data_IF_694289599947
#
_entry.id   IF_694289599947
#
_cell.length_a   1.000
_cell.length_b   1.000
_cell.length_c   1.000
_cell.angle_alpha   90.00
_cell.angle_beta   90.00
_cell.angle_gamma   90.00
#
_symmetry.space_group_name_H-M   'P 1'
#
loop_
_entity.id
_entity.type
_entity.pdbx_description
1 polymer ?
#
# COMPACT_ATOMS: atom_id res chain seq x y z
N UNK A 1 21.20 -15.12 9.94
CA UNK A 1 21.04 -15.04 8.34
C UNK A 1 19.59 -15.87 8.16
N UNK A 2 18.60 -15.19 8.12
CA UNK A 2 17.43 -15.32 7.54
C UNK A 2 17.76 -15.79 5.69
N UNK A 3 17.27 -17.31 5.36
CA UNK A 3 17.88 -17.76 4.06
C UNK A 3 16.44 -17.33 3.19
N UNK A 4 16.35 -15.88 2.55
CA UNK A 4 15.52 -15.87 1.26
C UNK A 4 15.49 -16.52 0.42
N UNK A 5 14.55 -17.37 0.77
CA UNK A 5 13.50 -18.32 -0.76
C UNK A 5 13.62 -17.59 -1.79
N UNK A 6 14.06 -17.84 -3.03
CA UNK A 6 13.47 -16.91 -4.20
C UNK A 6 12.81 -17.97 -4.31
N UNK A 7 11.50 -16.64 -4.83
CA UNK A 7 10.49 -17.07 -5.16
C UNK A 7 10.29 -17.16 -6.40
N UNK A 8 9.81 -18.31 -7.51
CA UNK A 8 9.33 -18.55 -9.17
C UNK A 8 8.19 -17.20 -9.13
N UNK A 9 7.59 -17.06 -10.63
CA UNK A 9 7.04 -16.68 -11.01
C UNK A 9 5.85 -16.96 -11.27
N UNK A 10 5.66 -18.13 -11.00
CA UNK A 10 3.78 -18.89 -11.09
C UNK A 10 3.64 -18.48 -9.26
N UNK A 11 4.61 -18.83 -8.20
CA UNK A 11 4.04 -18.23 -6.84
C UNK A 11 3.96 -16.99 -6.94
N UNK A 12 4.46 -16.21 -7.25
CA UNK A 12 4.38 -14.38 -7.13
C UNK A 12 3.01 -14.15 -7.91
N UNK A 13 2.73 -14.81 -9.07
CA UNK A 13 1.48 -14.37 -9.74
C UNK A 13 0.05 -15.01 -8.66
N UNK A 14 0.27 -16.38 -7.99
CA UNK A 14 -0.71 -16.84 -7.45
C UNK A 14 -0.79 -16.17 -5.82
N UNK A 15 0.17 -15.31 -5.38
CA UNK A 15 -0.15 -14.58 -4.40
C UNK A 15 -0.55 -13.12 -4.51
N UNK A 16 -0.13 -12.69 -5.52
CA UNK A 16 -0.77 -11.49 -6.39
C UNK A 16 -2.24 -11.30 -6.64
N UNK A 17 -2.95 -12.61 -7.08
CA UNK A 17 -4.02 -12.85 -7.24
C UNK A 17 -4.85 -12.74 -6.09
N UNK A 18 -4.28 -13.76 -4.92
CA UNK A 18 -5.15 -13.73 -3.54
C UNK A 18 -4.73 -12.46 -2.53
N UNK A 19 -3.69 -11.67 -2.86
CA UNK A 19 -3.79 -10.59 -2.71
C UNK A 19 -4.72 -9.19 -2.72
N UNK A 20 -5.23 -8.29 -1.58
CA UNK A 20 -5.87 -7.48 -1.36
C UNK A 20 -5.14 -6.06 -0.66
N UNK A 21 -5.15 -4.88 -1.45
CA UNK A 21 -4.26 -3.85 -1.13
C UNK A 21 -5.98 -2.93 -0.35
N UNK A 22 -5.42 -2.49 0.78
CA UNK A 22 -5.92 -1.52 0.90
C UNK A 22 -5.70 -0.05 1.66
N UNK A 23 -6.42 0.87 2.08
CA UNK A 23 -5.96 2.08 2.12
C UNK A 23 -6.78 2.75 2.76
N UNK A 24 -6.22 3.98 3.52
CA UNK A 24 -7.79 4.94 4.01
C UNK A 24 -8.59 5.97 2.85
N UNK A 25 -7.91 5.79 1.72
CA UNK A 25 -8.63 6.26 0.54
C UNK A 25 -7.90 7.80 0.64
N UNK A 26 -7.65 8.76 1.44
CA UNK A 26 -6.56 10.01 1.55
C UNK A 26 -5.79 10.15 0.02
N UNK A 27 -6.29 11.47 -0.53
CA UNK A 27 -5.52 11.82 -1.71
C UNK A 27 -3.84 11.54 -1.94
N UNK A 28 -3.31 11.31 -2.83
CA UNK A 28 -1.88 10.99 -3.15
C UNK A 28 -1.67 9.60 -2.66
N UNK A 29 -0.97 8.70 -2.16
CA UNK A 29 -0.60 7.87 -2.01
C UNK A 29 -1.16 6.68 -1.87
N UNK A 30 -2.25 6.92 -0.90
CA UNK A 30 -3.55 6.14 -0.21
C UNK A 30 -4.81 5.76 -2.16
N UNK A 31 -4.74 6.98 -2.32
CA UNK A 31 -5.70 6.99 -3.79
C UNK A 31 -5.58 6.30 -4.87
N UNK A 32 -3.89 6.31 -5.27
CA UNK A 32 -2.83 5.96 -5.95
C UNK A 32 -3.14 4.17 -5.87
N UNK A 33 -3.24 3.86 -4.77
CA UNK A 33 -3.05 2.63 -4.29
C UNK A 33 -4.54 1.97 -4.69
N UNK A 34 -5.62 2.49 -4.69
CA UNK A 34 -6.58 2.01 -4.60
C UNK A 34 -7.30 1.71 -5.92
N UNK A 35 -6.65 3.36 -7.04
CA UNK A 35 -7.15 3.42 -7.84
C UNK A 35 -6.05 2.35 -9.22
N UNK A 36 -4.91 2.15 -8.70
CA UNK A 36 -4.45 0.50 -9.37
C UNK A 36 -4.77 -0.50 -9.12
N UNK A 37 -5.32 -0.70 -8.03
CA UNK A 37 -5.57 -1.85 -7.41
C UNK A 37 -7.19 -2.63 -8.35
N UNK A 38 -8.11 -1.73 -8.47
CA UNK A 38 -9.35 -1.49 -9.27
C UNK A 38 -9.01 -1.47 -10.73
N UNK A 39 -8.04 -0.87 -11.49
CA UNK A 39 -7.78 -0.63 -12.77
C UNK A 39 -7.32 -2.34 -13.03
N UNK A 40 -6.45 -3.05 -12.12
CA UNK A 40 -6.55 -4.60 -12.09
C UNK A 40 -7.17 -5.22 -11.89
N UNK A 41 -7.90 -4.79 -11.49
CA UNK A 41 -9.43 -5.86 -10.82
C UNK A 41 -9.09 -6.46 -9.71
N UNK A 42 -7.97 -6.29 -8.70
CA UNK A 42 -7.44 -6.46 -7.20
C UNK A 42 -8.14 -6.10 -6.40
N UNK A 43 -8.72 -7.29 -5.57
CA UNK A 43 -9.52 -7.01 -4.33
C UNK A 43 -8.85 -5.35 -3.29
N UNK A 44 -9.96 -5.02 -3.34
CA UNK A 44 -9.54 -3.19 -2.43
C UNK A 44 -10.57 -2.87 -2.03
N UNK A 45 -10.19 -1.64 -0.75
CA UNK A 45 -11.05 -1.15 0.35
C UNK A 45 -9.85 -0.52 1.37
N UNK A 46 -10.23 -0.46 2.45
CA UNK A 46 -9.65 -0.43 3.92
C UNK A 46 -11.23 0.74 4.28
N UNK A 47 -10.33 1.30 5.52
CA UNK A 47 -11.24 2.60 5.88
C UNK A 47 -10.94 3.77 6.00
N UNK A 48 -11.88 4.32 6.18
CA UNK A 48 -11.93 6.12 6.21
C UNK A 48 -12.19 6.68 7.39
N UNK A 49 -12.43 7.99 7.54
CA UNK A 49 -12.80 8.58 8.65
C UNK A 49 -14.40 8.61 8.21
N UNK A 50 -15.35 8.90 9.32
CA UNK A 50 -16.86 9.15 9.43
C UNK A 50 -17.05 9.91 8.48
N UNK A 51 -17.58 10.18 7.53
CA UNK A 51 -18.34 11.02 6.05
C UNK A 51 -17.78 10.47 5.24
N UNK A 52 -16.94 9.70 5.08
CA UNK A 52 -15.70 9.59 3.79
C UNK A 52 -14.90 10.57 3.66
N UNK A 53 -14.26 11.34 4.82
CA UNK A 53 -13.76 12.53 4.48
C UNK A 53 -12.15 12.20 3.96
N UNK A 54 -11.50 13.19 2.96
CA UNK A 54 -10.12 13.13 2.44
C UNK A 54 -9.78 14.80 2.88
N UNK A 55 -8.85 14.77 2.34
CA UNK A 55 -8.33 16.53 2.10
C UNK A 55 -9.57 17.49 0.89
N UNK A 56 -9.73 16.96 0.34
CA UNK A 56 -10.82 17.67 -1.13
C UNK A 56 -12.22 17.79 -0.50
N UNK A 57 -12.62 17.18 0.72
CA UNK A 57 -14.11 16.71 0.80
C UNK A 57 -14.18 15.19 1.41
N UNK A 58 -14.84 14.55 -0.06
CA UNK A 58 -15.48 13.72 0.09
C UNK A 58 -14.96 12.19 -1.09
N UNK A 59 -14.18 11.26 -0.16
CA UNK A 59 -13.70 10.19 -1.33
C UNK A 59 -14.66 9.70 -1.96
N UNK A 60 -14.64 10.34 -3.57
CA UNK A 60 -15.65 9.41 -4.62
C UNK A 60 -16.39 7.54 -4.23
N UNK A 61 -17.60 7.42 -4.72
CA UNK A 61 -18.23 6.33 -4.82
C UNK A 61 -17.71 5.04 -5.08
N UNK A 62 -17.23 5.47 -5.81
CA UNK A 62 -16.39 3.96 -6.24
C UNK A 62 -15.35 3.11 -6.00
N UNK A 63 -14.68 4.12 -4.82
CA UNK A 63 -13.70 3.52 -3.84
C UNK A 63 -14.13 2.92 -2.86
N UNK A 64 -13.77 1.31 -2.18
CA UNK A 64 -14.90 0.52 -1.63
C UNK A 64 -14.51 0.29 -0.31
N UNK A 65 -13.99 1.92 0.19
CA UNK A 65 -13.24 1.72 1.51
C UNK A 65 -14.94 2.01 2.58
N UNK A 66 -14.48 1.61 3.72
CA UNK A 66 -15.49 2.02 4.42
C UNK A 66 -15.29 2.80 5.38
N UNK A 67 -16.48 3.59 6.19
CA UNK A 67 -16.51 4.60 7.57
C UNK A 67 -15.98 4.17 8.23
N UNK A 68 -15.37 4.21 9.15
CA UNK A 68 -15.05 4.58 10.24
C UNK A 68 -15.66 4.98 11.61
N UNK A 69 -16.90 4.28 11.77
CA UNK A 69 -17.95 5.34 12.69
C UNK A 69 -16.78 5.75 14.05
N UNK A 70 -17.47 7.15 14.17
CA UNK A 70 -16.35 7.63 15.37
C UNK A 70 -14.99 7.46 15.50
N UNK A 71 -14.14 7.53 14.22
CA UNK A 71 -12.81 7.40 13.95
C UNK A 71 -12.42 8.67 13.41
N UNK A 72 -11.49 9.05 13.39
CA UNK A 72 -10.76 10.63 12.55
C UNK A 72 -9.67 9.91 12.08
N UNK A 73 -9.40 10.50 11.10
CA UNK A 73 -7.73 10.27 10.43
C UNK A 73 -6.78 9.74 10.93
N UNK A 74 -6.34 9.59 12.22
CA UNK A 74 -5.19 8.80 13.46
C UNK A 74 -6.03 7.78 13.48
N UNK A 75 -7.80 7.74 13.54
CA UNK A 75 -8.27 5.79 13.87
C UNK A 75 -8.48 5.04 13.06
N UNK A 76 -8.35 5.76 11.90
CA UNK A 76 -8.69 4.90 10.45
C UNK A 76 -7.51 4.75 10.06
N UNK A 77 -6.55 5.03 10.57
CA UNK A 77 -4.73 4.83 9.99
C UNK A 77 -4.47 3.38 10.79
N UNK A 78 -4.96 3.48 12.07
CA UNK A 78 -4.54 2.30 12.80
C UNK A 78 -5.68 1.26 12.51
N UNK A 79 -6.44 1.55 12.51
CA UNK A 79 -7.47 0.30 11.63
C UNK A 79 -6.94 -0.59 10.25
N UNK A 80 -6.30 0.57 9.38
CA UNK A 80 -5.99 -0.06 8.16
C UNK A 80 -4.46 -0.91 9.16
N UNK A 81 -3.67 -0.94 9.53
CA UNK A 81 -2.49 -1.29 9.83
C UNK A 81 -3.25 -2.49 10.81
N UNK A 82 -4.02 -2.28 11.60
CA UNK A 82 -4.43 -3.64 12.28
C UNK A 82 -4.93 -4.62 11.26
N UNK A 83 -6.14 -3.63 10.21
CA UNK A 83 -6.92 -5.47 9.86
C UNK A 83 -6.09 -5.60 8.42
N UNK A 84 -4.64 -5.13 8.31
CA UNK A 84 -3.94 -5.65 7.52
C UNK A 84 -2.89 -6.93 8.09
N UNK A 85 -2.04 -7.81 6.49
CA UNK A 85 -0.94 -8.55 7.45
C UNK A 85 0.31 -7.62 7.29
N UNK A 86 0.24 -6.70 7.12
CA UNK A 86 1.35 -5.87 6.56
C UNK A 86 1.42 -4.50 5.57
N UNK A 87 2.04 -3.33 5.88
CA UNK A 87 1.90 -1.94 5.52
C UNK A 87 3.34 -1.41 4.72
N UNK A 88 2.90 -1.26 4.04
CA UNK A 88 4.37 -0.53 2.61
C UNK A 88 4.06 1.11 3.34
N UNK A 89 5.05 1.30 3.87
CA UNK A 89 5.20 3.09 3.82
C UNK A 89 5.92 3.69 2.88
N UNK A 90 5.13 4.95 1.83
CA UNK A 90 5.87 5.58 1.56
C UNK A 90 6.37 6.93 1.96
N UNK A 91 7.68 7.32 1.32
CA UNK A 91 7.69 8.77 1.98
C UNK A 91 8.96 9.39 1.32
N UNK A 92 8.79 10.74 0.53
CA UNK A 92 9.86 11.70 0.27
C UNK A 92 10.71 12.08 1.45
N UNK A 93 11.99 11.44 1.24
CA UNK A 93 13.55 11.97 2.19
C UNK A 93 13.20 12.14 3.55
N UNK A 94 11.80 12.40 4.13
CA UNK A 94 11.51 12.36 6.20
C UNK A 94 10.33 11.60 6.11
N UNK A 95 10.24 11.10 7.40
CA UNK A 95 8.95 10.53 7.71
C UNK A 95 8.28 11.93 8.86
N UNK A 96 7.33 12.05 8.44
CA UNK A 96 6.51 13.08 9.36
C UNK A 96 4.62 12.92 8.84
N UNK A 97 4.38 13.71 10.03
CA UNK A 97 2.39 13.65 10.02
C UNK A 97 2.43 12.48 9.79
N UNK A 98 0.75 12.09 9.17
CA UNK A 98 0.23 10.70 9.10
C UNK A 98 1.32 9.69 9.49
N UNK A 99 2.41 10.11 7.99
CA UNK A 99 2.93 9.07 7.72
C UNK A 99 4.22 8.57 8.87
N UNK A 100 4.88 9.15 9.62
CA UNK A 100 5.35 8.70 10.73
C UNK A 100 4.66 8.33 11.88
N UNK A 101 3.10 8.52 11.89
CA UNK A 101 2.06 7.60 12.74
C UNK A 101 2.05 6.48 12.29
N UNK A 102 1.86 6.44 10.84
CA UNK A 102 1.18 5.01 10.44
C UNK A 102 2.46 4.46 11.06
N UNK A 103 4.02 4.55 11.07
CA UNK A 103 4.99 3.54 11.56
C UNK A 103 4.59 3.06 13.39
N UNK A 104 4.47 3.99 13.93
CA UNK A 104 4.62 4.15 15.49
C UNK A 104 3.15 2.91 15.29
N UNK A 105 2.12 3.21 14.76
CA UNK A 105 1.23 2.71 14.84
C UNK A 105 1.20 0.84 14.44
N UNK A 106 2.24 0.56 13.30
CA UNK A 106 2.95 -0.57 12.87
C UNK A 106 3.71 -1.48 14.10
N UNK A 107 4.69 -0.32 14.25
CA UNK A 107 5.08 -0.89 16.06
C UNK A 107 4.42 -1.16 17.25
N UNK A 108 3.78 -0.44 17.27
CA UNK A 108 2.68 -0.53 18.98
C UNK A 108 2.06 -1.69 18.32
N UNK A 109 1.70 -2.13 17.29
CA UNK A 109 0.61 -3.61 17.18
C UNK A 109 1.61 -4.42 16.59
N UNK A 110 2.63 -4.44 16.83
CA UNK A 110 3.33 -5.81 15.82
C UNK A 110 3.18 -6.25 14.43
N UNK A 111 2.81 -5.25 13.67
CA UNK A 111 2.41 -5.60 12.26
C UNK A 111 3.96 -5.02 11.61
N UNK A 112 4.28 -6.36 10.73
CA UNK A 112 5.56 -5.93 9.95
C UNK A 112 5.46 -4.72 9.12
N UNK A 113 5.99 -3.79 8.32
CA UNK A 113 6.14 -2.81 7.88
C UNK A 113 7.62 -2.90 7.08
N UNK A 114 7.16 -2.33 5.47
CA UNK A 114 8.09 -1.71 4.56
C UNK A 114 8.22 -0.90 4.12
N UNK A 115 9.37 -0.26 4.38
CA UNK A 115 9.62 1.33 4.32
C UNK A 115 10.38 1.39 2.88
N UNK A 116 10.04 2.51 2.16
CA UNK A 116 10.33 2.97 0.96
C UNK A 116 10.16 4.48 0.68
N UNK A 117 11.80 5.03 1.01
CA UNK A 117 11.90 6.53 0.84
C UNK A 117 11.99 6.55 -0.66
N UNK A 118 11.46 7.65 -1.35
CA UNK A 118 10.99 7.50 -3.07
C UNK A 118 11.84 8.58 -3.47
N UNK A 119 12.59 9.42 -2.40
CA UNK A 119 13.73 9.97 -2.90
C UNK A 119 15.41 9.31 -2.93
N UNK A 120 15.37 8.51 -2.63
CA UNK A 120 16.44 7.46 -3.33
C UNK A 120 16.34 6.02 -3.82
N UNK A 121 14.94 5.50 -3.78
CA UNK A 121 14.82 4.20 -4.41
C UNK A 121 13.72 4.62 -5.40
N UNK A 122 14.47 4.13 -6.33
CA UNK A 122 13.82 4.37 -8.06
C UNK A 122 12.79 2.92 -7.72
N UNK A 123 11.63 3.68 -9.11
CA UNK A 123 10.15 3.00 -9.22
C UNK A 123 10.27 0.95 -8.89
N UNK A 124 11.28 0.88 -9.81
CA UNK A 124 11.64 -0.51 -9.94
C UNK A 124 12.07 -1.11 -9.05
N UNK A 125 13.35 -0.60 -8.43
CA UNK A 125 13.38 -1.40 -7.02
C UNK A 125 12.38 -1.16 -5.77
N UNK A 126 11.84 -0.28 -5.45
CA UNK A 126 10.53 -0.20 -4.51
C UNK A 126 9.52 -1.10 -5.05
N UNK A 127 9.44 -1.76 -6.45
CA UNK A 127 8.37 -2.39 -7.00
C UNK A 127 9.07 -3.96 -6.23
N UNK A 128 11.03 -4.28 -6.35
CA UNK A 128 11.14 -5.43 -6.10
C UNK A 128 10.95 -5.75 -4.55
N UNK A 129 10.96 -4.18 -3.86
CA UNK A 129 10.90 -3.97 -2.39
C UNK A 129 9.84 -4.71 -1.74
N UNK A 130 8.26 -4.65 -2.80
CA UNK A 130 7.05 -4.37 -2.10
C UNK A 130 6.96 -6.07 -2.82
N UNK A 131 7.48 -6.52 -3.61
CA UNK A 131 7.22 -8.29 -4.05
C UNK A 131 8.18 -8.98 -2.91
N UNK A 132 9.45 -8.36 -2.40
CA UNK A 132 9.58 -9.49 -1.42
C UNK A 132 9.15 -9.38 -0.38
N UNK A 133 8.84 -8.28 -0.13
CA UNK A 133 7.79 -8.06 1.08
C UNK A 133 6.62 -8.70 1.51
N UNK A 134 5.92 -8.73 0.39
CA UNK A 134 4.94 -9.39 0.19
C UNK A 134 5.10 -11.00 0.54
N UNK A 135 5.84 -11.66 -0.26
CA UNK A 135 5.81 -12.97 -0.84
C UNK A 135 7.09 -13.51 0.61
N UNK A 136 7.53 -12.57 1.12
CA UNK A 136 9.01 -13.21 2.62
C UNK A 136 8.35 -13.68 3.53
N UNK A 137 7.23 -12.08 3.80
CA UNK A 137 6.36 -12.21 5.32
C UNK A 137 4.70 -12.52 5.00
N UNK A 138 4.40 -13.54 4.06
CA UNK A 138 3.34 -13.72 3.57
C UNK A 138 1.96 -13.11 3.45
N UNK A 139 1.88 -11.79 2.92
CA UNK A 139 0.99 -10.77 3.02
C UNK A 139 -0.08 -10.77 2.22
N UNK A 140 -1.39 -11.04 2.81
CA UNK A 140 -2.29 -11.06 1.98
C UNK A 140 -3.02 -10.18 1.73
N UNK A 141 -3.20 -9.38 2.63
CA UNK A 141 -4.01 -7.91 2.57
C UNK A 141 -2.61 -6.85 3.27
N UNK A 142 -2.30 -6.23 2.00
CA UNK A 142 -1.63 -5.67 2.00
C UNK A 142 -2.06 -4.03 2.46
N UNK A 143 -1.72 -3.48 3.37
CA UNK A 143 -2.20 -1.73 3.52
C UNK A 143 -0.44 -0.94 2.97
N UNK A 144 -1.12 -0.11 1.95
CA UNK A 144 -0.47 1.04 1.54
C UNK A 144 -0.48 2.46 2.04
N UNK A 145 0.14 3.10 2.51
CA UNK A 145 -0.11 4.74 3.21
C UNK A 145 1.27 4.99 3.18
N UNK A 146 0.93 6.95 2.76
CA UNK A 146 2.00 8.07 2.11
C UNK A 146 1.13 9.07 2.64
N UNK A 147 1.72 9.86 2.38
CA UNK A 147 1.57 11.49 2.01
C UNK A 147 0.37 11.67 1.54
N UNK A 148 -0.36 12.96 1.47
CA UNK A 148 -1.74 13.33 1.04
C UNK A 148 -0.93 13.90 -0.13
N UNK A 149 -2.05 14.16 -1.22
CA UNK A 149 -1.86 15.24 -2.40
C UNK A 149 -0.88 16.90 -1.96
N UNK A 150 -1.50 17.36 -1.40
CA UNK A 150 -0.87 19.00 -0.96
C UNK A 150 0.62 18.66 -0.04
N UNK A 151 0.79 17.62 0.98
CA UNK A 151 2.25 17.45 1.01
C UNK A 151 3.20 16.67 0.19
N UNK A 152 2.88 15.66 -0.45
CA UNK A 152 3.75 15.27 -1.67
C UNK A 152 3.32 14.92 -3.19
N UNK A 153 3.15 16.08 -4.26
CA UNK A 153 2.55 16.30 -5.50
C UNK A 153 2.75 14.95 -6.09
N UNK A 154 4.29 14.80 -6.19
CA UNK A 154 4.57 13.32 -7.01
C UNK A 154 4.26 11.97 -6.33
N UNK A 155 3.27 11.79 -5.02
CA UNK A 155 3.37 10.90 -4.67
C UNK A 155 2.25 9.48 -5.09
N UNK A 156 1.11 10.35 -5.84
CA UNK A 156 0.40 9.48 -6.81
C UNK A 156 0.83 8.85 -7.82
N UNK A 157 1.58 9.50 -8.49
CA UNK A 157 2.31 8.85 -9.59
C UNK A 157 3.66 8.06 -9.56
N UNK A 158 4.32 8.10 -8.52
CA UNK A 158 5.52 7.33 -7.51
C UNK A 158 5.39 5.56 -7.33
N UNK A 159 3.45 5.98 -6.66
CA UNK A 159 3.09 4.49 -6.29
C UNK A 159 2.80 3.73 -7.58
N UNK A 160 1.68 5.09 -8.50
CA UNK A 160 1.00 4.07 -9.03
C UNK A 160 2.20 3.61 -10.10
N UNK A 161 3.38 3.76 -10.17
CA UNK A 161 4.12 3.48 -11.43
C UNK A 161 4.96 2.26 -10.98
N UNK A 162 5.03 2.10 -8.95
CA UNK A 162 5.62 1.05 -8.70
C UNK A 162 4.77 0.00 -8.11
N UNK A 163 3.90 0.01 -8.36
CA UNK A 163 2.61 -1.12 -8.33
C UNK A 163 2.32 -1.38 -9.70
N UNK A 164 2.41 -0.87 -10.82
CA UNK A 164 2.12 -1.16 -11.90
C UNK A 164 3.56 -2.02 -12.68
N UNK A 165 4.80 -1.80 -12.18
CA UNK A 165 5.83 -2.89 -11.77
C UNK A 165 5.63 -4.10 -11.37
N UNK A 166 5.32 -3.77 -10.05
CA UNK A 166 5.29 -4.67 -9.28
C UNK A 166 4.27 -6.09 -9.38
N UNK A 167 2.84 -5.31 -10.28
CA UNK A 167 2.16 -6.30 -11.06
C UNK A 167 2.69 -6.91 -12.28
N UNK A 168 3.63 -6.26 -12.65
CA UNK A 168 4.41 -6.46 -13.80
C UNK A 168 5.60 -7.96 -13.29
N UNK A 169 6.02 -7.96 -12.63
CA UNK A 169 7.03 -8.72 -11.86
C UNK A 169 6.28 -9.77 -11.88
N UNK A 170 5.03 -9.68 -11.20
CA UNK A 170 4.24 -11.14 -10.67
C UNK A 170 3.65 -11.72 -11.50
N UNK A 171 3.75 -11.07 -12.40
CA UNK A 171 2.61 -11.46 -13.75
C UNK A 171 3.02 -12.15 -14.83
N UNK A 172 4.28 -12.22 -14.80
CA UNK A 172 5.05 -12.53 -15.84
C UNK A 172 4.91 -14.20 -15.83
N UNK A 173 3.79 -14.92 -16.82
CA UNK A 173 4.06 -16.01 -17.62
C UNK A 173 5.89 -16.28 -17.78
N UNK A 174 6.15 -17.47 -17.45
CA UNK A 174 7.35 -17.88 -18.19
C UNK A 174 6.89 -18.19 -19.44
N UNK A 175 7.12 -17.59 -20.04
CA UNK A 175 7.45 -17.79 -21.43
C UNK A 175 8.69 -18.92 -22.12
N UNK A 176 8.00 -19.82 -21.62
CA UNK A 176 8.53 -21.02 -22.32
C UNK A 176 8.54 -21.75 -23.57
N UNK A 177 9.59 -21.09 -24.46
CA UNK A 177 9.91 -21.13 -25.77
C UNK A 177 11.09 -21.50 -25.89
#
# INVERSE_FOLDING_TARGET
MKFHRAWSAVERAAIVKALKIISGGQTGVDRAALDVALRHGINCGGWCPAGRLDEFGKIPQHYPVRELQGGGLSERTLQNVKDSNGTVVIYPVELRGGTEQTIRFCVAVERPYQLIDASTVATEDAAKLIADFVCNDKIDILNIAGPRQSEWPEGYDYISRVLEIFLTICSHRSMSG
#
